data_IF_074696400912
#
_entry.id   IF_074696400912
#
_cell.length_a   1.000
_cell.length_b   1.000
_cell.length_c   1.000
_cell.angle_alpha   90.00
_cell.angle_beta   90.00
_cell.angle_gamma   90.00
#
_symmetry.space_group_name_H-M   'P 1'
#
loop_
_entity.id
_entity.type
_entity.pdbx_description
1 polymer ?
#
# COMPACT_ATOMS: atom_id res chain seq x y z
N UNK A 1 -12.95 6.81 1.59
CA UNK A 1 -11.06 6.48 1.19
C UNK A 1 -10.54 6.08 -0.28
N UNK A 2 -9.30 6.83 -0.56
CA UNK A 2 -8.91 6.65 -1.66
C UNK A 2 -9.39 4.41 -2.33
N UNK A 3 -9.83 5.55 -3.19
CA UNK A 3 -10.41 3.64 -4.26
C UNK A 3 -9.39 3.31 -5.41
N UNK A 4 -9.32 1.98 -5.68
CA UNK A 4 -8.65 1.97 -6.71
C UNK A 4 -8.88 2.33 -8.16
N UNK A 5 -9.76 2.69 -7.99
CA UNK A 5 -10.60 3.70 -9.35
C UNK A 5 -9.27 5.12 -9.54
N UNK A 6 -9.46 5.84 -8.46
CA UNK A 6 -8.73 6.91 -8.24
C UNK A 6 -7.28 7.16 -8.20
N UNK A 7 -6.55 5.73 -7.88
CA UNK A 7 -5.43 5.73 -7.96
C UNK A 7 -5.19 5.28 -9.52
N UNK A 8 -6.20 4.32 -10.22
CA UNK A 8 -5.49 4.17 -11.49
C UNK A 8 -5.55 5.17 -12.18
N UNK A 9 -6.78 6.25 -12.06
CA UNK A 9 -7.55 7.53 -12.89
C UNK A 9 -5.98 8.56 -12.86
N UNK A 10 -5.29 8.43 -11.53
CA UNK A 10 -4.34 9.57 -10.87
C UNK A 10 -2.91 8.99 -11.83
N UNK A 11 -2.56 7.93 -12.05
CA UNK A 11 -1.50 7.52 -12.29
C UNK A 11 -1.49 7.40 -14.17
N UNK A 12 -2.76 7.21 -14.90
CA UNK A 12 -3.00 7.79 -15.87
C UNK A 12 -2.58 9.04 -16.64
N UNK A 13 -2.59 9.66 -15.68
CA UNK A 13 -2.79 11.42 -15.72
C UNK A 13 -1.24 12.23 -15.17
N UNK A 14 -0.60 11.07 -14.83
CA UNK A 14 0.77 11.35 -14.31
C UNK A 14 0.68 12.31 -13.18
N UNK A 15 -0.91 12.02 -12.05
CA UNK A 15 -0.26 12.50 -10.92
C UNK A 15 -0.04 11.43 -9.60
N UNK A 16 0.57 12.46 -8.54
CA UNK A 16 1.29 11.40 -7.35
C UNK A 16 0.02 11.37 -6.33
N UNK A 17 -0.43 10.12 -5.54
CA UNK A 17 -1.24 9.72 -4.89
C UNK A 17 -0.39 9.83 -3.62
N UNK A 18 -0.50 10.82 -2.48
CA UNK A 18 -0.24 10.64 -1.47
C UNK A 18 -0.87 10.05 -0.28
N UNK A 19 -1.13 9.43 0.46
CA UNK A 19 -1.96 8.69 1.76
C UNK A 19 -1.76 9.35 3.10
N UNK A 20 -2.43 10.24 3.87
CA UNK A 20 -1.88 10.96 5.05
C UNK A 20 -3.09 10.55 6.10
N UNK A 21 -3.21 10.50 7.49
CA UNK A 21 -1.57 9.99 7.84
C UNK A 21 -2.42 8.73 8.26
N UNK A 22 -1.55 7.81 8.07
CA UNK A 22 -1.57 6.00 7.95
C UNK A 22 -0.80 5.62 9.17
N UNK A 23 -1.28 5.36 10.29
CA UNK A 23 -0.51 4.86 11.09
C UNK A 23 -1.02 3.23 11.63
N UNK A 24 -1.74 2.48 11.27
CA UNK A 24 -1.96 1.13 11.28
C UNK A 24 -0.87 0.23 9.82
N UNK A 25 -0.57 -0.90 10.48
CA UNK A 25 0.06 -1.10 9.41
C UNK A 25 -0.47 -2.26 8.41
N UNK A 26 -2.05 -2.89 8.71
CA UNK A 26 -2.83 -3.44 7.75
C UNK A 26 -2.76 -2.67 6.25
N UNK A 27 -3.17 -1.34 7.01
CA UNK A 27 -3.77 -0.48 6.18
C UNK A 27 -2.76 0.36 4.83
N UNK A 28 -1.36 0.07 5.77
CA UNK A 28 -0.34 0.94 5.08
C UNK A 28 0.06 -0.26 3.92
N UNK A 29 -0.21 -1.42 4.39
CA UNK A 29 0.03 -2.93 3.26
C UNK A 29 -1.10 -2.50 2.41
N UNK A 30 -2.26 -2.25 2.70
CA UNK A 30 -3.26 -1.93 1.71
C UNK A 30 -3.38 -1.09 0.90
N UNK A 31 -2.59 0.01 1.28
CA UNK A 31 -2.05 1.15 0.03
C UNK A 31 -2.10 0.90 -0.65
N UNK A 32 -0.33 -0.01 -0.24
CA UNK A 32 1.22 -0.24 -1.19
C UNK A 32 -0.03 -1.10 -2.49
N UNK A 33 -0.39 -2.32 -1.85
CA UNK A 33 -1.12 -3.02 -2.97
C UNK A 33 -2.17 -2.03 -4.12
N UNK A 34 -2.52 -1.01 -3.27
CA UNK A 34 -3.21 -0.29 -4.38
C UNK A 34 -2.66 0.81 -4.91
N UNK A 35 -1.85 1.02 -5.30
CA UNK A 35 -0.49 1.66 -5.71
C UNK A 35 -0.42 2.98 -5.39
N UNK A 36 -0.55 3.48 -4.48
CA UNK A 36 -0.11 4.95 -3.51
C UNK A 36 1.18 5.50 -4.05
N UNK A 37 1.76 6.13 -4.17
CA UNK A 37 3.32 7.06 -4.57
C UNK A 37 3.93 7.56 -3.42
N UNK A 38 3.03 7.39 -1.87
CA UNK A 38 3.50 7.88 -1.10
C UNK A 38 2.75 7.59 0.26
N UNK A 39 3.11 7.25 1.67
CA UNK A 39 2.14 7.13 2.72
C UNK A 39 2.75 7.94 3.87
N UNK A 40 2.39 8.78 4.19
CA UNK A 40 2.65 9.47 5.42
C UNK A 40 2.55 9.11 7.04
N UNK A 41 3.17 8.97 7.58
CA UNK A 41 2.83 8.15 9.06
C UNK A 41 3.65 8.48 10.02
N UNK A 42 3.04 8.59 11.23
CA UNK A 42 3.87 9.44 12.03
C UNK A 42 4.73 7.81 12.86
N UNK A 43 4.93 6.65 12.20
CA UNK A 43 5.87 5.78 12.75
C UNK A 43 6.36 5.28 11.38
N UNK A 44 7.44 5.86 10.86
CA UNK A 44 8.37 5.64 9.52
C UNK A 44 8.89 4.11 9.63
N UNK A 45 9.39 3.59 10.86
CA UNK A 45 10.21 2.45 11.26
C UNK A 45 8.89 1.34 11.05
N UNK A 46 7.56 1.15 11.23
CA UNK A 46 7.08 0.53 11.13
C UNK A 46 6.67 0.57 9.67
N UNK A 47 6.85 0.95 8.39
CA UNK A 47 6.36 1.22 7.25
C UNK A 47 7.72 0.90 6.72
N UNK A 48 9.02 1.21 7.34
CA UNK A 48 10.33 0.91 6.51
C UNK A 48 10.14 -1.04 6.48
N UNK A 49 9.77 -1.55 7.96
CA UNK A 49 9.99 -2.63 8.53
C UNK A 49 8.83 -3.58 7.57
N UNK A 50 7.50 -3.20 7.00
CA UNK A 50 6.43 -3.63 6.96
C UNK A 50 7.29 -3.81 4.58
N UNK A 51 8.15 -2.93 4.48
CA UNK A 51 8.64 -2.91 2.96
C UNK A 51 9.74 -4.00 2.81
N UNK A 52 10.73 -4.01 4.11
CA UNK A 52 11.29 -4.61 3.58
C UNK A 52 11.05 -6.09 4.11
N UNK A 53 9.75 -6.40 5.05
CA UNK A 53 9.48 -7.77 5.05
C UNK A 53 8.53 -7.93 3.57
N UNK A 54 8.10 -7.40 2.91
CA UNK A 54 7.73 -7.48 1.59
C UNK A 54 8.51 -7.71 0.72
N UNK A 55 9.57 -7.38 0.60
CA UNK A 55 10.96 -7.46 -0.42
C UNK A 55 11.48 -8.16 0.00
N UNK A 56 11.24 -9.29 0.69
CA UNK A 56 11.85 -10.50 1.18
C UNK A 56 11.16 -12.14 0.67
N UNK A 57 9.59 -11.42 0.66
CA UNK A 57 8.59 -12.61 0.18
C UNK A 57 8.77 -12.87 -1.29
N UNK A 58 8.76 -14.36 -1.72
CA UNK A 58 8.55 -14.76 -2.88
C UNK A 58 7.37 -14.34 -3.96
N UNK A 59 7.61 -14.28 -5.22
CA UNK A 59 6.55 -13.87 -5.71
C UNK A 59 4.49 -14.53 -5.71
N UNK A 60 4.65 -16.19 -4.77
CA UNK A 60 4.20 -16.63 -4.30
C UNK A 60 3.27 -16.26 -2.93
N UNK A 61 4.36 -15.67 -2.21
CA UNK A 61 4.22 -15.02 -0.86
C UNK A 61 3.65 -13.48 -0.94
N UNK A 62 4.05 -12.95 -1.63
CA UNK A 62 3.52 -11.15 -2.47
C UNK A 62 1.97 -11.82 -2.86
N UNK A 63 2.05 -12.23 -3.73
CA UNK A 63 0.29 -12.82 -4.40
C UNK A 63 -0.49 -12.82 -3.11
N UNK A 64 -0.24 -13.92 -2.34
CA UNK A 64 -0.71 -14.51 -0.79
C UNK A 64 -1.62 -13.04 0.01
N UNK A 65 -0.35 -11.91 -0.07
CA UNK A 65 -0.45 -10.77 0.83
C UNK A 65 -1.47 -10.00 -0.06
N UNK A 66 -1.25 -9.98 -1.09
CA UNK A 66 -2.42 -9.31 -2.30
C UNK A 66 -3.69 -9.58 -1.67
N UNK A 67 -3.89 -10.81 -1.95
CA UNK A 67 -5.43 -11.67 -1.76
C UNK A 67 -5.85 -11.55 -0.30
N UNK A 68 -4.94 -11.84 0.22
CA UNK A 68 -5.67 -11.15 1.91
C UNK A 68 -6.54 -9.26 1.78
N UNK A 69 -5.42 -8.65 1.42
CA UNK A 69 -5.97 -7.28 1.24
C UNK A 69 -6.98 -7.18 -0.02
N UNK A 70 -7.19 -7.95 -0.47
CA UNK A 70 -8.36 -7.88 -1.77
C UNK A 70 -9.95 -8.71 -0.76
N UNK A 71 -9.48 -9.62 0.21
CA UNK A 71 -10.26 -10.05 1.00
C UNK A 71 -11.03 -8.96 1.92
N UNK A 72 -10.32 -8.13 2.39
CA UNK A 72 -10.28 -7.20 3.69
C UNK A 72 -11.10 -5.91 3.16
N UNK A 73 -10.95 -5.40 1.62
CA UNK A 73 -11.83 -4.07 1.26
C UNK A 73 -13.51 -4.99 1.09
#
# INVERSE_FOLDING_TARGET
GISAQEVSLAALFGYEIHAWTVNDRARMSALIDLGVDAIITDYPDRLHALTEDRRALSDGGLMLVKLRNWLRQ
#
